data_IF_326852935785
#
_entry.id   IF_326852935785
#
_cell.length_a   1.000
_cell.length_b   1.000
_cell.length_c   1.000
_cell.angle_alpha   90.00
_cell.angle_beta   90.00
_cell.angle_gamma   90.00
#
_symmetry.space_group_name_H-M   'P 1'
#
loop_
_entity.id
_entity.type
_entity.pdbx_description
1 polymer ?
#
# COMPACT_ATOMS: atom_id res chain seq x y z
N UNK A 1 -5.32 -29.21 0.71
CA UNK A 1 -6.24 -28.96 1.26
C UNK A 1 -6.59 -28.12 2.23
N UNK A 2 -7.32 -26.78 1.97
CA UNK A 2 -7.43 -25.97 3.23
C UNK A 2 -6.18 -25.14 3.52
N UNK A 3 -5.52 -24.20 2.78
CA UNK A 3 -4.53 -23.08 3.50
C UNK A 3 -6.24 -22.06 3.63
N UNK A 4 -6.35 -22.03 4.38
CA UNK A 4 -7.14 -20.56 5.53
C UNK A 4 -6.92 -19.54 4.94
N UNK A 5 -7.23 -18.45 4.53
CA UNK A 5 -6.14 -16.96 4.38
C UNK A 5 -7.21 -15.76 5.26
N UNK A 6 -6.27 -15.67 6.25
CA UNK A 6 -7.05 -14.87 7.28
C UNK A 6 -6.20 -13.35 6.39
N UNK A 7 -8.08 -12.14 6.89
CA UNK A 7 -7.75 -11.32 5.77
C UNK A 7 -6.97 -10.35 5.48
N UNK A 8 -6.60 -10.42 3.66
CA UNK A 8 -5.41 -8.72 3.73
C UNK A 8 -6.95 -8.11 2.85
N UNK A 9 -7.09 -7.07 3.44
CA UNK A 9 -8.32 -5.89 2.82
C UNK A 9 -7.61 -5.34 1.78
N UNK A 10 -8.42 -6.23 -0.07
CA UNK A 10 -8.46 -5.23 -1.43
C UNK A 10 -9.78 -4.69 -1.15
N UNK A 11 -9.90 -3.72 -1.08
CA UNK A 11 -11.29 -2.99 -1.13
C UNK A 11 -11.41 -2.24 -2.77
N UNK A 12 -12.70 -3.08 -3.13
CA UNK A 12 -13.20 -2.86 -4.47
C UNK A 12 -14.26 -1.34 -4.19
N UNK A 13 -14.25 -0.80 -5.80
CA UNK A 13 -14.61 0.23 -6.26
C UNK A 13 -15.69 -0.52 -7.27
N UNK A 14 -16.98 -0.61 -7.71
CA UNK A 14 -17.21 -1.42 -8.57
C UNK A 14 -18.57 -0.72 -9.47
N UNK A 15 -19.04 -0.72 -10.26
CA UNK A 15 -19.79 0.06 -10.89
C UNK A 15 -21.24 -0.53 -10.30
N UNK A 16 -22.00 0.34 -9.70
CA UNK A 16 -23.26 0.09 -8.46
C UNK A 16 -23.78 1.25 -8.05
N UNK A 17 -25.09 1.27 -7.66
CA UNK A 17 -26.26 2.43 -7.84
C UNK A 17 -25.69 3.25 -6.73
N UNK A 18 -25.90 5.00 -7.00
CA UNK A 18 -25.79 6.15 -6.13
C UNK A 18 -26.07 6.31 -5.04
N UNK A 19 -25.61 6.03 -3.81
CA UNK A 19 -26.01 6.22 -2.89
C UNK A 19 -25.47 5.98 -1.05
N UNK A 20 -24.33 6.55 -0.55
CA UNK A 20 -23.38 6.61 0.50
C UNK A 20 -22.12 6.53 0.29
N UNK A 21 -21.33 7.86 -0.04
CA UNK A 21 -20.04 7.48 -0.61
C UNK A 21 -19.32 7.73 0.75
N UNK A 22 -19.20 8.93 1.53
CA UNK A 22 -18.97 9.72 2.90
C UNK A 22 -18.46 8.62 3.78
N UNK A 23 -19.53 7.93 4.24
CA UNK A 23 -19.28 7.64 5.54
C UNK A 23 -17.92 6.54 5.68
N UNK A 24 -17.57 5.55 4.46
CA UNK A 24 -16.81 5.09 4.40
C UNK A 24 -14.96 5.19 4.24
N UNK A 25 -15.00 6.42 3.70
CA UNK A 25 -13.34 7.34 4.24
C UNK A 25 -13.08 7.33 5.63
N UNK A 26 -13.63 7.76 6.31
CA UNK A 26 -13.93 7.93 7.59
C UNK A 26 -13.70 6.35 8.71
N UNK A 27 -14.23 5.87 8.01
CA UNK A 27 -14.35 4.43 8.29
C UNK A 27 -13.08 3.51 8.37
N UNK A 28 -12.34 3.72 7.31
CA UNK A 28 -11.33 3.53 6.57
C UNK A 28 -10.21 3.89 7.31
N UNK A 29 -9.93 5.09 7.78
CA UNK A 29 -8.68 5.57 8.63
C UNK A 29 -8.97 5.15 9.97
N UNK A 30 -10.11 5.14 10.15
CA UNK A 30 -10.39 4.52 11.72
C UNK A 30 -10.28 2.61 11.86
N UNK A 31 -10.23 2.16 10.70
CA UNK A 31 -10.08 0.72 10.54
C UNK A 31 -8.44 0.19 10.54
N UNK A 32 -7.99 1.58 9.90
CA UNK A 32 -6.65 1.52 9.44
C UNK A 32 -5.71 1.78 11.08
N UNK A 33 -6.45 2.46 11.63
CA UNK A 33 -5.80 2.32 13.34
C UNK A 33 -6.48 1.24 14.13
N UNK A 34 -7.22 0.51 13.73
CA UNK A 34 -7.79 -0.50 15.12
C UNK A 34 -7.25 -1.77 14.58
N UNK A 35 -6.49 -2.48 15.71
CA UNK A 35 -6.25 -3.90 15.40
C UNK A 35 -6.92 -5.04 14.69
N UNK A 36 -8.42 -4.62 14.16
CA UNK A 36 -9.27 -5.39 14.23
C UNK A 36 -9.25 -6.33 12.90
N UNK A 37 -8.49 -5.84 11.93
CA UNK A 37 -8.31 -6.47 10.84
C UNK A 37 -6.95 -7.56 10.52
N UNK A 38 -6.13 -7.77 11.71
CA UNK A 38 -5.08 -8.44 11.12
C UNK A 38 -5.23 -9.67 12.34
N UNK A 39 -5.15 -10.62 11.11
CA UNK A 39 -5.47 -11.96 11.63
C UNK A 39 -4.04 -12.58 12.15
N UNK A 40 -3.92 -13.19 12.87
CA UNK A 40 -2.31 -13.57 13.58
C UNK A 40 -2.09 -14.76 12.65
N UNK A 41 -1.12 -15.01 11.62
CA UNK A 41 -0.23 -16.34 11.53
C UNK A 41 1.53 -15.85 11.20
N UNK A 42 1.53 -16.88 12.03
CA UNK A 42 2.77 -17.67 10.64
C UNK A 42 4.24 -16.70 10.04
N UNK A 43 5.06 -16.60 10.39
CA UNK A 43 5.86 -15.62 9.81
C UNK A 43 6.68 -16.82 8.66
N UNK A 44 6.90 -16.50 7.29
CA UNK A 44 7.36 -17.14 6.07
C UNK A 44 9.20 -17.37 7.05
N UNK A 45 9.56 -17.92 6.71
CA UNK A 45 11.32 -18.22 7.31
C UNK A 45 12.06 -17.47 6.44
N UNK A 46 12.31 -16.41 6.99
CA UNK A 46 13.38 -15.47 6.80
C UNK A 46 14.36 -16.07 6.20
N UNK A 47 15.44 -16.15 5.68
CA UNK A 47 16.74 -16.62 5.51
C UNK A 47 17.77 -15.28 6.03
N UNK A 48 18.26 -15.01 7.22
CA UNK A 48 18.46 -13.54 7.04
C UNK A 48 19.73 -13.69 6.42
N UNK A 49 19.86 -12.56 5.71
CA UNK A 49 20.94 -12.12 4.51
C UNK A 49 22.15 -11.11 5.77
N UNK A 50 22.77 -11.70 7.02
CA UNK A 50 23.05 -11.24 7.71
C UNK A 50 24.28 -11.89 7.56
N UNK A 51 25.01 -10.94 6.70
CA UNK A 51 26.56 -11.67 6.52
C UNK A 51 27.51 -10.56 7.10
N UNK A 52 27.72 -9.39 7.30
CA UNK A 52 28.59 -8.57 7.55
C UNK A 52 29.00 -8.05 9.26
N UNK A 53 27.74 -7.82 9.60
CA UNK A 53 27.55 -7.36 10.80
C UNK A 53 28.13 -8.36 12.07
N UNK A 54 27.61 -9.22 11.83
CA UNK A 54 27.93 -10.57 12.53
C UNK A 54 29.64 -10.85 13.45
N UNK A 55 30.37 -10.25 12.19
CA UNK A 55 31.70 -10.33 12.46
C UNK A 55 32.24 -9.34 13.16
N UNK A 56 31.77 -7.97 13.24
CA UNK A 56 32.16 -7.25 14.41
C UNK A 56 31.78 -7.13 16.30
N UNK A 57 30.38 -7.40 16.21
CA UNK A 57 30.03 -8.05 17.13
C UNK A 57 30.48 -9.15 18.15
N UNK A 58 31.08 -10.48 17.35
CA UNK A 58 31.51 -11.51 17.83
C UNK A 58 32.72 -11.06 19.14
N UNK A 59 33.34 -9.76 19.34
CA UNK A 59 33.96 -9.85 20.10
C UNK A 59 33.63 -9.16 21.89
N UNK A 60 32.06 -8.51 21.90
CA UNK A 60 31.14 -8.26 22.74
C UNK A 60 30.08 -9.11 22.89
N UNK A 61 30.07 -9.88 22.18
CA UNK A 61 29.17 -11.24 22.46
C UNK A 61 30.08 -12.11 23.69
N UNK A 62 31.11 -12.68 23.21
CA UNK A 62 32.27 -13.70 23.91
C UNK A 62 32.18 -12.89 25.22
N UNK A 63 32.21 -11.55 25.75
CA UNK A 63 32.64 -11.17 27.32
C UNK A 63 31.08 -11.27 27.91
N UNK A 64 29.84 -10.90 27.12
CA UNK A 64 28.55 -11.31 27.92
C UNK A 64 28.24 -12.59 28.09
N UNK A 65 28.55 -13.28 27.47
CA UNK A 65 28.49 -15.16 27.54
C UNK A 65 29.30 -15.52 28.39
N UNK A 66 30.44 -15.20 28.73
CA UNK A 66 31.70 -15.60 29.75
C UNK A 66 31.13 -14.82 30.85
N UNK A 67 30.77 -13.87 31.19
CA UNK A 67 30.47 -13.25 32.50
C UNK A 67 29.53 -13.69 33.59
N UNK A 68 28.84 -14.66 32.61
CA UNK A 68 27.42 -14.89 33.01
C UNK A 68 27.72 -16.60 33.52
N UNK A 69 28.65 -17.49 32.86
CA UNK A 69 29.68 -18.71 33.16
C UNK A 69 30.30 -18.64 34.74
N UNK A 70 31.02 -17.13 34.78
CA UNK A 70 32.21 -17.43 36.15
C UNK A 70 31.90 -16.53 37.42
N UNK A 71 30.88 -15.55 37.41
CA UNK A 71 30.84 -15.42 38.61
C UNK A 71 29.68 -15.74 39.53
N UNK A 72 29.46 -16.86 40.88
CA UNK A 72 28.32 -16.87 41.48
C UNK A 72 27.95 -18.65 41.27
N UNK A 73 28.02 -19.03 42.83
CA UNK A 73 27.95 -21.00 43.12
C UNK A 73 26.23 -20.68 42.91
N UNK A 74 25.66 -20.42 41.71
CA UNK A 74 24.06 -20.49 41.05
C UNK A 74 23.88 -21.81 40.72
N UNK A 75 22.65 -22.66 40.94
CA UNK A 75 22.42 -23.68 39.71
C UNK A 75 22.42 -23.66 38.64
N UNK A 76 22.64 -24.84 38.09
CA UNK A 76 22.69 -24.98 36.19
C UNK A 76 21.49 -24.21 35.84
N UNK A 77 20.36 -24.33 36.12
CA UNK A 77 19.08 -24.02 35.88
C UNK A 77 18.80 -22.68 35.64
N UNK A 78 19.47 -21.72 36.78
CA UNK A 78 19.68 -20.41 36.85
C UNK A 78 20.26 -19.45 35.55
N UNK A 79 21.69 -19.84 35.83
CA UNK A 79 22.61 -19.41 34.67
C UNK A 79 21.76 -20.19 33.09
N UNK A 80 21.46 -21.14 32.87
CA UNK A 80 20.59 -21.24 31.63
C UNK A 80 19.13 -20.27 31.51
N UNK A 81 18.74 -19.94 32.47
CA UNK A 81 17.60 -19.26 32.13
C UNK A 81 17.61 -17.71 32.17
N UNK A 82 18.38 -17.20 32.72
CA UNK A 82 19.20 -15.99 32.65
C UNK A 82 20.02 -15.71 31.07
N UNK A 83 20.25 -16.70 30.95
CA UNK A 83 20.88 -17.15 29.54
C UNK A 83 20.11 -16.92 28.40
N UNK A 84 19.05 -17.40 28.14
CA UNK A 84 17.76 -17.60 27.29
C UNK A 84 17.14 -16.46 27.53
N UNK A 85 16.99 -15.76 28.66
CA UNK A 85 16.34 -14.32 28.99
C UNK A 85 16.96 -13.29 27.99
N UNK A 86 18.61 -13.26 28.54
CA UNK A 86 19.05 -12.34 27.80
C UNK A 86 19.03 -12.74 25.97
N UNK A 87 19.58 -13.79 26.03
CA UNK A 87 19.22 -13.70 24.06
C UNK A 87 17.78 -13.88 23.69
N UNK A 88 16.82 -13.91 24.13
CA UNK A 88 15.28 -13.53 24.25
C UNK A 88 15.37 -11.88 23.94
N UNK A 89 15.65 -11.11 24.92
CA UNK A 89 15.77 -9.89 25.33
C UNK A 89 16.31 -9.46 24.18
N UNK A 90 17.58 -9.66 23.98
CA UNK A 90 18.31 -9.09 22.92
C UNK A 90 17.43 -9.54 21.59
N UNK A 91 16.63 -10.54 21.05
CA UNK A 91 16.30 -10.97 20.03
C UNK A 91 15.64 -9.67 19.92
N UNK A 92 14.27 -9.62 20.74
CA UNK A 92 13.55 -8.85 20.73
C UNK A 92 13.42 -7.26 20.54
N UNK A 93 14.81 -6.74 21.39
CA UNK A 93 15.50 -5.73 20.86
C UNK A 93 16.27 -5.70 19.34
N UNK A 94 16.70 -6.00 18.86
CA UNK A 94 16.74 -6.33 16.87
C UNK A 94 15.98 -6.26 16.47
N UNK A 95 14.88 -6.97 16.91
CA UNK A 95 13.18 -6.90 16.07
C UNK A 95 13.06 -5.72 16.31
N UNK A 96 12.92 -4.76 17.40
CA UNK A 96 11.94 -3.85 17.59
C UNK A 96 13.40 -2.62 16.32
N UNK A 97 14.63 -3.04 16.35
CA UNK A 97 15.38 -1.70 15.59
C UNK A 97 15.32 -2.13 14.53
N UNK A 98 15.36 -3.57 14.00
CA UNK A 98 15.00 -3.87 12.67
C UNK A 98 14.37 -3.68 12.03
N UNK A 99 13.12 -2.89 12.31
CA UNK A 99 11.88 -2.43 11.77
C UNK A 99 11.41 -1.37 11.43
N UNK A 100 12.72 -0.65 10.88
CA UNK A 100 12.92 0.97 11.32
C UNK A 100 13.37 1.29 9.92
N UNK A 101 14.24 0.44 8.78
CA UNK A 101 14.53 0.39 7.78
C UNK A 101 13.92 0.56 6.19
N UNK A 102 12.72 1.67 6.07
CA UNK A 102 11.81 1.98 5.21
C UNK A 102 12.37 2.73 4.35
N UNK A 103 13.88 2.50 3.57
CA UNK A 103 14.07 3.16 2.67
C UNK A 103 13.55 3.23 1.37
N UNK A 104 12.92 3.55 0.87
CA UNK A 104 12.28 4.47 -0.26
C UNK A 104 11.75 5.48 -0.18
N UNK A 105 12.65 6.87 -0.66
CA UNK A 105 12.08 8.42 -0.90
C UNK A 105 10.88 7.94 -1.25
N UNK A 106 9.88 9.37 -1.28
CA UNK A 106 9.25 9.96 -2.13
C UNK A 106 9.92 9.59 -3.64
N UNK A 107 9.04 9.49 -4.98
CA UNK A 107 9.91 9.70 -6.09
C UNK A 107 10.14 10.96 -6.69
N UNK A 108 11.33 10.71 -6.08
CA UNK A 108 12.25 11.65 -7.10
C UNK A 108 11.83 12.32 -8.32
N UNK A 109 12.37 13.35 -9.01
CA UNK A 109 12.34 14.18 -10.38
C UNK A 109 12.38 13.36 -11.38
N UNK A 110 13.21 12.95 -11.56
CA UNK A 110 13.20 11.42 -12.83
C UNK A 110 12.22 10.36 -12.51
N UNK A 111 12.12 10.11 -11.94
CA UNK A 111 10.59 9.17 -11.58
C UNK A 111 9.26 9.31 -11.66
N UNK A 112 9.45 10.83 -11.50
CA UNK A 112 7.87 11.68 -11.79
C UNK A 112 7.95 12.25 -13.13
N UNK A 113 9.10 12.20 -13.68
CA UNK A 113 9.04 12.72 -15.47
C UNK A 113 8.98 11.32 -16.06
N UNK A 114 9.12 10.45 -15.54
CA UNK A 114 8.79 9.05 -16.43
C UNK A 114 7.64 8.78 -16.14
N UNK A 115 6.58 8.53 -15.23
CA UNK A 115 5.59 8.69 -14.49
C UNK A 115 4.94 9.37 -15.30
N UNK A 116 5.14 10.67 -15.60
CA UNK A 116 4.08 11.82 -16.30
C UNK A 116 4.00 10.99 -18.01
N UNK A 117 4.90 10.90 -18.40
CA UNK A 117 5.17 9.76 -19.69
C UNK A 117 4.11 8.53 -19.75
N UNK A 118 4.12 7.97 -18.46
CA UNK A 118 3.49 6.61 -19.14
C UNK A 118 2.13 6.86 -18.35
N UNK A 119 1.47 8.03 -17.64
CA UNK A 119 0.07 8.75 -17.10
C UNK A 119 -0.29 9.19 -18.44
N UNK A 120 0.36 9.92 -19.58
CA UNK A 120 0.19 10.63 -20.56
C UNK A 120 -0.83 9.74 -21.39
N UNK A 121 -0.24 8.01 -21.55
CA UNK A 121 -0.65 7.35 -22.19
C UNK A 121 -1.44 6.88 -21.45
N UNK A 122 -2.18 6.72 -20.69
CA UNK A 122 -3.19 5.70 -19.71
C UNK A 122 -4.19 6.05 -19.75
N UNK A 123 -5.68 5.29 -20.44
CA UNK A 123 -6.95 5.80 -20.08
C UNK A 123 -7.27 5.69 -18.52
N UNK A 124 -6.48 5.17 -17.53
CA UNK A 124 -6.88 5.89 -16.14
C UNK A 124 -6.93 7.33 -15.79
N UNK A 125 -7.84 7.62 -15.71
CA UNK A 125 -7.82 9.37 -15.23
C UNK A 125 -7.26 9.55 -13.90
N UNK A 126 -7.30 8.44 -12.62
CA UNK A 126 -6.66 8.11 -11.64
C UNK A 126 -5.09 7.86 -11.65
N UNK A 127 -4.94 7.85 -12.56
CA UNK A 127 -3.52 7.82 -13.23
C UNK A 127 -2.43 8.97 -12.57
N UNK A 128 -3.12 10.25 -13.05
CA UNK A 128 -2.84 11.56 -12.51
C UNK A 128 -2.48 11.69 -11.32
N UNK A 129 -3.21 10.88 -10.26
CA UNK A 129 -2.76 10.87 -8.74
C UNK A 129 -1.11 10.93 -8.31
N UNK A 130 -0.30 9.96 -8.99
CA UNK A 130 0.84 10.20 -9.37
C UNK A 130 1.36 11.14 -9.18
N UNK A 131 1.08 11.99 -9.82
CA UNK A 131 2.09 13.13 -10.40
C UNK A 131 1.97 14.57 -8.77
N UNK A 132 1.19 13.93 -7.80
CA UNK A 132 1.11 15.12 -6.84
C UNK A 132 2.41 14.87 -5.97
N UNK A 133 3.45 14.35 -6.16
CA UNK A 133 4.33 13.77 -5.00
C UNK A 133 4.23 13.84 -4.10
N UNK A 134 3.64 13.19 -3.23
CA UNK A 134 2.79 12.33 -1.92
C UNK A 134 3.00 11.04 -1.99
N UNK A 135 3.39 10.49 -3.67
CA UNK A 135 3.17 8.60 -3.37
C UNK A 135 4.69 8.30 -3.47
N UNK A 136 4.82 7.04 -3.71
CA UNK A 136 5.53 6.05 -3.49
C UNK A 136 5.51 5.41 -5.21
N UNK A 137 6.55 5.46 -6.19
CA UNK A 137 5.92 4.50 -7.17
C UNK A 137 7.03 3.23 -7.23
N UNK A 138 6.44 2.16 -7.51
CA UNK A 138 7.10 1.05 -8.26
C UNK A 138 6.94 0.75 -9.65
N UNK A 139 8.02 1.07 -10.20
CA UNK A 139 8.25 0.72 -11.98
C UNK A 139 7.68 -0.85 -11.95
N UNK A 140 7.47 -1.11 -13.03
CA UNK A 140 7.73 -2.34 -13.41
C UNK A 140 9.42 -2.55 -14.35
N UNK A 141 10.09 -3.42 -14.53
CA UNK A 141 11.63 -3.47 -15.10
C UNK A 141 11.59 -3.02 -16.68
N UNK A 142 10.54 -3.45 -17.34
CA UNK A 142 10.37 -3.19 -18.70
C UNK A 142 10.00 -1.76 -18.84
N UNK A 143 9.86 -0.74 -17.38
CA UNK A 143 9.65 0.66 -17.45
C UNK A 143 8.19 1.09 -17.98
N UNK A 144 6.89 0.55 -18.94
CA UNK A 144 6.05 0.25 -19.12
C UNK A 144 4.55 0.92 -18.36
N UNK A 145 4.97 0.15 -16.95
CA UNK A 145 4.19 0.31 -15.71
C UNK A 145 4.40 0.89 -14.51
N UNK A 146 3.85 1.08 -13.67
CA UNK A 146 3.81 1.34 -12.28
C UNK A 146 2.78 1.05 -11.34
N UNK A 147 3.47 1.27 -10.20
CA UNK A 147 2.32 1.19 -8.63
C UNK A 147 2.54 2.10 -8.22
N UNK A 148 1.23 2.98 -7.86
CA UNK A 148 1.75 4.25 -6.64
C UNK A 148 1.10 3.52 -5.39
N UNK A 149 2.02 3.95 -4.80
CA UNK A 149 1.62 3.20 -3.06
C UNK A 149 1.81 4.63 -1.85
N UNK A 150 1.87 4.55 -0.42
CA UNK A 150 2.13 4.69 0.32
C UNK A 150 2.36 3.91 1.80
N UNK A 151 3.22 4.61 2.39
CA UNK A 151 3.85 3.53 3.72
C UNK A 151 3.10 4.01 4.78
N UNK A 152 2.14 3.59 5.57
CA UNK A 152 1.96 4.29 7.27
C UNK A 152 2.22 2.96 7.93
N UNK A 153 2.84 3.57 8.96
CA UNK A 153 3.30 1.95 9.67
C UNK A 153 3.93 1.49 8.75
N UNK A 154 3.45 0.20 9.21
CA UNK A 154 4.16 -1.12 8.22
C UNK A 154 3.03 -1.71 7.34
N UNK A 155 2.00 -0.61 6.98
CA UNK A 155 1.26 -1.24 5.71
C UNK A 155 1.29 -0.56 4.21
N UNK A 156 1.54 -0.79 3.67
CA UNK A 156 1.99 -0.43 2.14
C UNK A 156 1.10 -0.34 1.85
N UNK A 157 0.44 0.74 1.18
CA UNK A 157 -1.17 1.26 0.89
C UNK A 157 -1.13 1.72 -0.76
N UNK A 158 -1.31 0.76 -1.32
CA UNK A 158 -1.53 1.03 -3.24
C UNK A 158 -2.88 1.64 -3.12
N UNK A 159 -2.70 2.65 -4.10
CA UNK A 159 -4.04 3.69 -4.45
C UNK A 159 -4.27 3.10 -5.90
N UNK A 160 -5.72 2.71 -6.26
CA UNK A 160 -6.06 2.27 -7.17
C UNK A 160 -5.65 1.05 -8.14
N UNK A 161 -5.74 0.95 -9.28
CA UNK A 161 -5.24 -0.01 -10.05
C UNK A 161 -3.83 0.18 -10.42
N UNK A 162 -2.79 -1.14 -11.04
CA UNK A 162 -1.76 -0.55 -11.49
C UNK A 162 -1.43 0.11 -12.74
N UNK A 163 -0.71 0.88 -13.24
CA UNK A 163 -0.43 1.75 -14.31
C UNK A 163 -0.08 1.02 -15.32
N UNK A 164 -0.59 0.80 -16.82
CA UNK A 164 0.18 0.45 -17.68
C UNK A 164 -0.31 -1.15 -18.19
N UNK A 165 0.27 -1.58 -19.61
CA UNK A 165 -0.29 -2.58 -20.12
C UNK A 165 -1.02 -3.81 -18.94
N UNK A 166 -2.22 -3.87 -19.24
CA UNK A 166 -3.02 -5.47 -18.28
C UNK A 166 -1.62 -6.46 -18.23
N UNK A 167 -0.83 -6.97 -19.46
CA UNK A 167 -0.24 -7.66 -19.16
C UNK A 167 0.98 -7.91 -17.92
N UNK A 168 0.77 -6.68 -17.55
CA UNK A 168 1.96 -6.55 -16.68
C UNK A 168 1.97 -6.37 -15.25
N UNK A 169 0.04 -6.26 -15.04
CA UNK A 169 -0.27 -5.84 -13.70
C UNK A 169 -0.31 -6.85 -12.19
N UNK A 170 -0.57 -8.13 -12.88
CA UNK A 170 0.42 -9.72 -12.04
C UNK A 170 1.72 -9.06 -11.51
N UNK A 171 2.21 -8.93 -12.51
CA UNK A 171 4.01 -9.15 -12.23
C UNK A 171 4.12 -7.90 -10.92
N UNK A 172 3.40 -6.45 -11.61
CA UNK A 172 3.74 -5.01 -10.83
C UNK A 172 3.08 -5.65 -9.22
N UNK A 173 2.31 -6.28 -8.95
CA UNK A 173 1.38 -6.65 -7.83
C UNK A 173 2.21 -7.56 -7.16
N UNK A 174 2.54 -9.17 -7.64
CA UNK A 174 3.84 -9.65 -6.74
C UNK A 174 4.94 -8.91 -6.99
N UNK A 175 5.87 -7.71 -7.51
CA UNK A 175 6.39 -7.38 -7.16
C UNK A 175 6.95 -6.59 -6.00
N UNK A 176 5.37 -6.19 -5.31
CA UNK A 176 5.07 -5.02 -4.50
C UNK A 176 4.93 -6.00 -3.42
N UNK A 177 4.22 -7.38 -3.63
CA UNK A 177 3.89 -8.44 -2.22
C UNK A 177 5.62 -8.81 -1.90
N UNK A 178 6.24 -8.79 -2.44
CA UNK A 178 7.60 -9.57 -2.45
C UNK A 178 8.26 -8.42 -1.94
N UNK A 179 8.55 -6.91 -2.28
CA UNK A 179 9.00 -6.05 -2.14
C UNK A 179 8.19 -5.79 -0.04
N UNK A 180 7.41 -5.58 0.03
CA UNK A 180 6.56 -5.40 1.23
C UNK A 180 6.77 -6.22 2.27
N UNK A 181 6.81 -7.87 1.53
CA UNK A 181 6.76 -8.92 2.66
C UNK A 181 8.12 -8.75 3.17
N UNK A 182 9.33 -8.60 2.35
CA UNK A 182 10.67 -8.75 2.16
C UNK A 182 11.14 -7.48 3.53
N UNK A 183 10.23 -6.56 3.61
CA UNK A 183 10.48 -5.31 4.60
C UNK A 183 10.10 -5.46 5.74
N UNK A 184 8.95 -6.79 6.10
CA UNK A 184 8.45 -6.84 6.77
C UNK A 184 6.84 -5.92 6.85
N UNK A 185 6.32 -5.78 6.02
CA UNK A 185 5.11 -4.69 6.23
C UNK A 185 3.78 -5.82 5.84
N UNK A 186 3.07 -4.69 5.19
CA UNK A 186 1.71 -5.23 4.92
C UNK A 186 1.55 -5.02 3.95
N UNK A 187 0.72 -5.89 2.64
CA UNK A 187 0.28 -4.79 1.32
C UNK A 187 -1.20 -4.80 1.44
N UNK A 188 -1.28 -3.57 1.27
CA UNK A 188 -2.91 -3.27 1.20
C UNK A 188 -3.19 -2.67 -0.36
N UNK A 189 -4.55 -3.01 -0.80
CA UNK A 189 -5.10 -2.09 -1.88
C UNK A 189 -6.02 -1.87 -1.63
N UNK A 190 -6.19 -0.58 -2.14
CA UNK A 190 -7.41 0.64 -1.96
C UNK A 190 -7.79 1.40 -3.01
N UNK A 191 -9.36 1.20 -3.22
CA UNK A 191 -10.23 1.34 -4.27
C UNK A 191 -9.40 0.97 -5.78
N UNK A 192 -9.09 -0.35 -5.90
CA UNK A 192 -8.80 -0.89 -7.11
C UNK A 192 -10.21 -1.67 -7.38
N UNK A 193 -10.47 -1.31 -8.78
CA UNK A 193 -11.05 -2.49 -9.75
C UNK A 193 -11.18 -3.94 -9.80
N UNK A 194 -12.04 -3.98 -10.61
CA UNK A 194 -12.60 -5.86 -10.46
C UNK A 194 -11.84 -6.61 -10.69
N UNK A 195 -10.89 -5.81 -12.00
CA UNK A 195 -9.73 -6.64 -12.80
C UNK A 195 -8.44 -6.57 -11.66
N UNK A 196 -8.30 -5.68 -11.26
CA UNK A 196 -6.88 -6.24 -10.16
C UNK A 196 -6.87 -6.73 -8.90
N UNK A 197 -8.85 -6.89 -8.23
CA UNK A 197 -9.06 -7.22 -7.42
C UNK A 197 -9.41 -8.83 -7.47
N UNK A 198 -9.77 -9.66 -8.75
CA UNK A 198 -9.76 -11.16 -9.16
C UNK A 198 -8.24 -11.22 -9.45
N UNK A 199 -6.93 -10.32 -9.69
CA UNK A 199 -5.74 -10.63 -9.69
C UNK A 199 -4.93 -10.91 -8.44
N UNK A 200 -5.49 -9.84 -7.07
CA UNK A 200 -5.11 -10.29 -5.63
C UNK A 200 -5.62 -11.13 -5.42
N UNK A 201 -7.20 -11.75 -5.36
CA UNK A 201 -7.94 -12.62 -5.13
C UNK A 201 -7.30 -14.17 -5.39
N UNK A 202 -7.00 -14.31 -6.58
CA UNK A 202 -5.96 -15.41 -7.50
C UNK A 202 -4.45 -15.74 -6.48
N UNK A 203 -4.18 -14.61 -6.27
CA UNK A 203 -2.80 -14.65 -5.13
C UNK A 203 -3.20 -15.01 -3.30
N UNK A 204 -4.45 -14.63 -2.81
CA UNK A 204 -4.91 -15.15 -1.74
C UNK A 204 -5.25 -13.92 -0.85
N UNK A 205 -5.42 -12.86 -1.07
CA UNK A 205 -6.42 -11.47 -0.70
C UNK A 205 -7.55 -11.50 -0.40
N UNK A 206 -7.65 -11.60 0.67
CA UNK A 206 -9.42 -11.04 0.80
C UNK A 206 -9.89 -9.82 0.46
N UNK A 207 -10.91 -10.35 -0.61
CA UNK A 207 -11.93 -8.82 -1.25
C UNK A 207 -12.70 -8.23 -0.55
N UNK A 208 -13.36 -7.16 -0.24
CA UNK A 208 -14.05 -6.46 0.67
C UNK A 208 -14.46 -4.98 -0.55
N UNK A 209 -16.00 -5.35 -0.75
CA UNK A 209 -16.44 -3.72 -1.26
C UNK A 209 -16.31 -2.64 -0.16
N UNK A 210 -15.91 -1.68 -0.68
CA UNK A 210 -15.48 -0.23 -0.16
C UNK A 210 -16.86 0.39 -0.50
N UNK A 211 -17.31 0.87 -1.51
CA UNK A 211 -18.11 1.32 -2.43
C UNK A 211 -18.32 1.37 -4.07
N UNK A 212 -18.40 2.22 -4.53
CA UNK A 212 -18.85 1.97 -5.96
C UNK A 212 -18.48 3.63 -6.31
N UNK A 213 -17.82 3.16 -8.11
CA UNK A 213 -17.81 4.72 -8.68
C UNK A 213 -19.00 4.61 -9.43
N UNK A 214 -19.23 5.83 -9.71
CA UNK A 214 -20.14 6.21 -11.17
C UNK A 214 -19.14 6.12 -12.08
N UNK A 215 -19.71 5.78 -13.39
CA UNK A 215 -18.90 5.64 -14.49
C UNK A 215 -19.75 5.77 -15.11
N UNK A 216 -19.91 7.54 -16.52
CA UNK A 216 -20.91 7.54 -17.42
C UNK A 216 -19.99 7.84 -18.58
N UNK A 217 -21.11 6.80 -19.56
CA UNK A 217 -20.59 6.71 -21.20
C UNK A 217 -20.91 8.05 -21.63
N UNK A 218 -20.20 8.78 -22.37
CA UNK A 218 -20.27 10.44 -22.64
C UNK A 218 -20.52 9.99 -24.17
N UNK A 219 -20.50 8.87 -24.60
CA UNK A 219 -20.93 8.45 -26.10
C UNK A 219 -22.53 8.61 -26.19
N UNK A 220 -23.15 8.45 -24.35
CA UNK A 220 -24.62 8.07 -24.89
C UNK A 220 -25.04 9.53 -23.88
N UNK A 221 -24.66 10.21 -23.57
CA UNK A 221 -24.81 10.92 -22.45
C UNK A 221 -25.80 12.47 -23.17
N UNK A 222 -26.47 12.74 -23.22
CA UNK A 222 -27.69 13.80 -23.23
C UNK A 222 -27.93 14.52 -22.06
N UNK A 223 -28.26 15.70 -22.38
CA UNK A 223 -28.83 17.08 -21.23
C UNK A 223 -30.02 16.51 -21.11
N UNK A 224 -30.73 16.15 -21.82
CA UNK A 224 -32.09 16.18 -21.97
C UNK A 224 -32.90 14.86 -20.98
N UNK A 225 -32.10 13.65 -20.93
CA UNK A 225 -32.22 12.87 -20.02
C UNK A 225 -31.95 12.49 -18.45
N UNK A 226 -31.36 14.06 -18.45
CA UNK A 226 -31.08 14.26 -16.95
C UNK A 226 -32.01 14.48 -15.94
N UNK A 227 -32.38 13.83 -14.70
CA UNK A 227 -33.22 14.63 -13.89
C UNK A 227 -33.36 15.47 -14.00
N UNK A 228 -35.33 16.13 -13.47
CA UNK A 228 -35.90 17.43 -13.39
C UNK A 228 -35.03 18.25 -12.90
N UNK A 229 -34.37 17.52 -11.92
CA UNK A 229 -33.87 18.86 -10.54
C UNK A 229 -32.57 18.94 -11.61
N UNK A 230 -31.60 18.13 -12.21
CA UNK A 230 -30.24 18.63 -12.55
C UNK A 230 -30.24 19.05 -13.63
N UNK A 231 -31.63 19.22 -14.55
CA UNK A 231 -31.73 20.26 -15.52
C UNK A 231 -32.22 21.39 -15.22
N UNK A 232 -33.02 21.52 -13.59
CA UNK A 232 -33.47 22.57 -13.21
C UNK A 232 -32.59 23.24 -12.94
N UNK A 233 -31.46 22.60 -12.01
CA UNK A 233 -29.72 23.51 -11.39
C UNK A 233 -28.72 23.69 -13.10
N UNK A 234 -29.00 23.50 -14.01
CA UNK A 234 -28.25 23.46 -14.73
C UNK A 234 -28.50 25.36 -15.63
N UNK A 235 -29.81 25.21 -15.61
CA UNK A 235 -30.68 26.55 -16.19
C UNK A 235 -29.97 27.28 -15.42
N UNK A 236 -30.46 27.23 -14.06
CA UNK A 236 -30.64 28.76 -12.90
C UNK A 236 -28.72 28.91 -13.05
N UNK A 237 -28.01 28.19 -13.28
CA UNK A 237 -26.64 28.39 -13.03
C UNK A 237 -26.37 29.06 -14.05
N UNK A 238 -26.59 28.59 -15.34
CA UNK A 238 -26.80 29.14 -16.74
C UNK A 238 -27.47 30.87 -16.52
N UNK A 239 -28.79 30.93 -16.39
CA UNK A 239 -29.34 32.31 -16.04
C UNK A 239 -28.77 33.06 -14.86
N UNK A 240 -27.59 32.72 -14.40
CA UNK A 240 -26.85 33.58 -13.40
C UNK A 240 -25.30 33.68 -13.67
N UNK A 241 -25.49 33.57 -15.19
CA UNK A 241 -24.17 34.39 -16.00
C UNK A 241 -22.71 33.24 -15.91
N UNK A 242 -22.63 32.21 -15.19
CA UNK A 242 -21.30 31.40 -14.94
C UNK A 242 -21.25 30.88 -15.97
N UNK A 243 -19.71 30.78 -16.40
CA UNK A 243 -19.08 30.23 -17.38
C UNK A 243 -17.96 29.51 -16.77
N UNK A 244 -18.29 28.58 -17.54
CA UNK A 244 -16.75 27.51 -17.50
C UNK A 244 -15.55 27.36 -18.93
N UNK A 245 -14.42 27.20 -18.34
CA UNK A 245 -13.29 27.29 -19.36
C UNK A 245 -12.25 26.46 -19.10
N UNK A 246 -11.69 25.74 -19.81
CA UNK A 246 -10.81 24.78 -19.54
C UNK A 246 -9.44 25.40 -19.89
N UNK A 247 -8.47 25.39 -19.02
CA UNK A 247 -6.88 26.19 -18.98
C UNK A 247 -6.21 25.07 -19.33
N UNK A 248 -4.72 25.65 -19.89
CA UNK A 248 -3.69 25.06 -20.15
C UNK A 248 -2.87 25.08 -18.51
N UNK A 249 -2.40 24.22 -18.25
CA UNK A 249 -1.42 24.21 -16.79
C UNK A 249 -0.56 25.45 -17.23
N UNK A 250 -0.36 26.45 -18.02
CA UNK A 250 0.31 26.98 -17.89
C UNK A 250 -0.48 28.26 -17.29
N UNK A 251 -1.70 28.62 -17.76
CA UNK A 251 -2.08 29.44 -17.36
C UNK A 251 -2.95 29.40 -15.80
N UNK A 252 -2.75 28.18 -15.58
CA UNK A 252 -3.18 28.39 -13.72
C UNK A 252 -2.27 29.05 -13.08
N UNK A 253 -2.74 29.74 -11.85
CA UNK A 253 -1.69 30.59 -10.91
C UNK A 253 -1.31 29.92 -10.27
N UNK A 254 0.13 29.76 -10.02
CA UNK A 254 0.56 28.69 -8.81
C UNK A 254 0.98 29.90 -7.69
#
# INVERSE_FOLDING_TARGET
MGADCGPVAVFLCSPGEPGRVLSAQRACCRALHTRAVFGNRGRPRQRPLIGPLFLQAGRLWRGVVVAIALYGDAPRFLRASVAVAVIALAAAALHLLASATTQSGVAGGDALTRAAEIVAQSPQARANLALLRDKRILFHPAGDGFVMFGIVRRSWVVLGDPIGPFARWRDLLCQLINDTTSQGGWPVFLGVGEAAAKICSKIGFAVRRIGDQAILPLDQFAIEKLSPELREAHRQIASLGCRFEVVASEAVPT
#
